data_IF_155574502163
#
_entry.id   IF_155574502163
#
_cell.length_a   1.000
_cell.length_b   1.000
_cell.length_c   1.000
_cell.angle_alpha   90.00
_cell.angle_beta   90.00
_cell.angle_gamma   90.00
#
_symmetry.space_group_name_H-M   'P 1'
#
loop_
_entity.id
_entity.type
_entity.pdbx_description
1 polymer ?
#
# COMPACT_ATOMS: atom_id res chain seq x y z
N UNK A 1 -3.08 12.49 1.50
CA UNK A 1 -1.64 13.59 2.30
C UNK A 1 -0.80 13.40 1.67
N UNK A 2 -0.02 14.04 1.31
CA UNK A 2 1.10 13.75 0.32
C UNK A 2 2.72 13.40 0.82
N UNK A 3 3.52 13.06 0.07
CA UNK A 3 4.46 12.06 0.18
C UNK A 3 5.57 12.83 1.19
N UNK A 4 6.06 14.17 1.52
CA UNK A 4 5.97 15.11 2.96
C UNK A 4 6.00 14.95 3.82
N UNK A 5 3.94 15.29 4.34
CA UNK A 5 3.61 14.35 5.58
C UNK A 5 4.29 13.54 5.57
N UNK A 6 3.74 12.50 4.48
CA UNK A 6 3.86 11.04 4.78
C UNK A 6 5.63 10.52 5.97
N UNK A 7 6.42 11.48 5.17
CA UNK A 7 7.53 10.92 5.74
C UNK A 7 7.94 11.68 7.02
N UNK A 8 7.32 12.98 7.22
CA UNK A 8 7.33 13.76 8.62
C UNK A 8 6.66 12.89 9.66
N UNK A 9 5.68 11.78 9.08
CA UNK A 9 4.62 11.05 10.11
C UNK A 9 5.21 9.51 10.26
N UNK A 10 5.79 9.55 9.09
CA UNK A 10 6.57 8.52 9.42
C UNK A 10 7.75 8.36 10.36
N UNK A 11 8.31 9.46 10.17
CA UNK A 11 9.43 9.83 11.08
C UNK A 11 9.28 9.89 13.02
N UNK A 12 7.51 10.74 12.89
CA UNK A 12 7.62 10.69 14.16
C UNK A 12 6.49 9.49 14.90
N UNK A 13 6.47 8.45 13.98
CA UNK A 13 5.81 7.10 14.65
C UNK A 13 4.09 7.36 14.35
N UNK A 14 3.57 8.12 13.50
CA UNK A 14 2.53 8.53 13.67
C UNK A 14 1.85 7.11 12.58
N UNK A 15 2.68 6.84 11.37
CA UNK A 15 2.58 5.87 10.50
C UNK A 15 2.72 4.78 11.33
N UNK A 16 1.16 3.51 11.30
CA UNK A 16 1.59 2.38 11.82
C UNK A 16 1.77 0.86 10.45
N UNK A 17 1.24 1.21 9.66
CA UNK A 17 1.85 0.47 7.95
C UNK A 17 1.20 1.27 6.79
N UNK A 18 1.93 0.97 6.10
CA UNK A 18 1.57 1.04 4.43
C UNK A 18 1.06 0.10 3.27
N UNK A 19 0.02 0.40 3.13
CA UNK A 19 -0.40 0.04 2.12
C UNK A 19 -0.30 -0.14 0.43
N UNK A 20 0.32 -0.86 -0.32
CA UNK A 20 0.26 -0.75 -1.86
C UNK A 20 -1.27 -1.54 -2.36
N UNK A 21 -2.33 -0.51 -2.85
CA UNK A 21 -3.00 -1.54 -3.33
C UNK A 21 -3.79 -1.76 -4.93
N UNK A 22 -3.12 -2.78 -4.80
CA UNK A 22 -3.14 -2.68 -6.77
C UNK A 22 -4.22 -2.79 -7.05
N UNK A 23 -5.16 -1.84 -8.11
CA UNK A 23 -6.34 -1.99 -8.62
C UNK A 23 -6.46 -2.79 -10.23
N UNK A 24 -7.50 -2.90 -10.48
CA UNK A 24 -7.40 -2.98 -11.58
C UNK A 24 -7.42 -2.16 -13.07
N UNK A 25 -6.05 -3.06 -13.42
CA UNK A 25 -5.66 -2.23 -15.04
C UNK A 25 -4.03 -1.74 -14.84
N UNK A 26 -3.45 -2.65 -13.32
CA UNK A 26 -2.16 -2.61 -13.40
C UNK A 26 -1.72 -1.39 -12.60
N UNK A 27 -1.82 -0.94 -12.04
CA UNK A 27 -1.82 0.24 -11.28
C UNK A 27 -1.88 0.33 -10.12
N UNK A 28 -0.61 0.55 -9.25
CA UNK A 28 -1.18 0.42 -7.87
C UNK A 28 -1.27 2.11 -7.22
N UNK A 29 -2.31 2.18 -6.35
CA UNK A 29 -2.19 2.97 -5.15
C UNK A 29 -1.65 3.14 -3.81
N UNK A 30 -0.48 3.74 -3.64
CA UNK A 30 -0.16 4.01 -1.88
C UNK A 30 -0.98 4.71 -1.02
N UNK A 31 -1.50 4.29 0.08
CA UNK A 31 -1.90 4.17 1.21
C UNK A 31 -1.29 4.01 2.50
N UNK A 32 -1.48 5.39 3.60
CA UNK A 32 -0.71 4.90 5.06
C UNK A 32 -1.84 4.70 5.54
N UNK A 33 -1.55 3.55 6.52
CA UNK A 33 -2.58 3.54 7.77
C UNK A 33 -1.86 4.60 9.00
N UNK A 34 -2.93 5.06 9.41
CA UNK A 34 -2.85 5.80 10.73
C UNK A 34 -3.88 5.67 11.35
N UNK A 35 -3.80 4.90 12.92
CA UNK A 35 -4.73 4.31 13.30
C UNK A 35 -5.72 3.65 12.96
N UNK A 36 -7.16 3.83 12.56
CA UNK A 36 -7.83 2.80 12.14
C UNK A 36 -8.41 3.39 10.59
N UNK A 37 -7.59 4.64 10.09
CA UNK A 37 -7.71 5.34 8.80
C UNK A 37 -6.33 5.59 7.79
N UNK A 38 -7.26 4.68 6.31
CA UNK A 38 -5.94 4.71 4.95
C UNK A 38 -6.24 6.02 5.03
N UNK A 39 -4.60 6.93 4.51
CA UNK A 39 -4.73 7.86 3.98
C UNK A 39 -3.89 7.53 2.58
N UNK A 40 -4.85 8.21 1.42
CA UNK A 40 -4.10 8.10 0.37
C UNK A 40 -2.85 8.97 0.10
N UNK A 41 -1.59 8.69 -0.70
CA UNK A 41 -0.74 9.39 -0.79
C UNK A 41 -1.14 9.80 -1.99
N UNK A 42 -0.64 11.10 -1.88
CA UNK A 42 -1.25 12.03 -3.11
C UNK A 42 0.61 12.81 -3.28
N UNK A 43 0.71 13.07 -5.26
CA UNK A 43 1.46 13.75 -5.76
C UNK A 43 1.50 15.09 -5.45
N UNK A 44 2.77 16.53 -5.98
CA UNK A 44 2.44 17.36 -6.03
C UNK A 44 1.37 18.11 -6.60
N UNK A 45 0.72 17.64 -7.45
CA UNK A 45 -0.29 17.73 -7.83
C UNK A 45 -1.71 17.29 -7.12
N UNK A 46 -1.73 17.15 -6.28
CA UNK A 46 -2.79 16.50 -5.00
C UNK A 46 -3.48 15.40 -5.93
N UNK A 47 -3.28 14.42 -6.71
CA UNK A 47 -3.84 13.70 -7.42
C UNK A 47 -3.35 12.41 -6.47
N UNK A 48 -3.92 11.28 -6.43
CA UNK A 48 -3.41 10.12 -5.63
C UNK A 48 -2.26 9.74 -6.50
N UNK A 49 -1.16 9.33 -5.87
CA UNK A 49 0.09 8.56 -6.43
C UNK A 49 -0.23 6.97 -6.57
N UNK A 50 -0.75 7.15 -7.91
CA UNK A 50 0.12 6.08 -8.81
C UNK A 50 1.26 5.48 -8.93
N UNK A 51 1.58 4.44 -8.43
CA UNK A 51 2.92 3.65 -8.96
C UNK A 51 2.41 2.77 -9.98
N UNK A 52 3.28 2.63 -11.08
CA UNK A 52 3.28 1.42 -11.91
C UNK A 52 4.03 0.00 -11.24
N UNK A 53 4.68 -0.33 -10.51
CA UNK A 53 5.34 -1.39 -10.13
C UNK A 53 5.58 -0.98 -8.61
N UNK A 54 5.83 -2.51 -8.11
CA UNK A 54 5.80 -2.85 -6.42
C UNK A 54 7.67 -1.93 -6.31
N UNK A 55 8.47 -1.93 -7.45
CA UNK A 55 9.96 -1.83 -7.00
C UNK A 55 9.34 -0.11 -7.16
N UNK A 56 8.84 0.40 -8.16
CA UNK A 56 8.90 1.89 -7.91
C UNK A 56 8.52 2.39 -6.81
N UNK A 57 7.33 1.32 -5.93
CA UNK A 57 6.75 1.80 -4.62
C UNK A 57 7.88 1.71 -3.77
N UNK A 58 8.88 0.77 -3.70
CA UNK A 58 10.10 0.67 -2.75
C UNK A 58 10.81 1.97 -3.09
N UNK A 59 11.20 2.25 -4.50
CA UNK A 59 12.07 3.39 -4.45
C UNK A 59 11.80 4.70 -3.78
N UNK A 60 10.11 4.89 -3.85
CA UNK A 60 9.75 5.91 -3.23
C UNK A 60 9.52 5.98 -1.60
N UNK A 61 9.59 4.96 -1.19
CA UNK A 61 9.57 4.38 0.32
C UNK A 61 10.96 4.07 1.19
N UNK A 62 11.95 4.43 0.12
CA UNK A 62 13.49 3.99 0.31
C UNK A 62 14.04 4.93 1.50
N UNK A 63 13.78 6.40 1.72
CA UNK A 63 14.08 7.06 2.39
C UNK A 63 13.55 7.10 3.98
N UNK A 64 12.00 6.21 4.04
CA UNK A 64 10.93 6.28 5.27
C UNK A 64 11.60 5.08 6.59
N UNK A 65 11.42 5.26 7.58
CA UNK A 65 11.85 3.95 8.75
C UNK A 65 11.36 2.56 7.93
N UNK A 66 11.74 1.55 8.80
CA UNK A 66 11.31 0.53 8.43
C UNK A 66 9.78 0.46 9.39
N UNK A 67 8.97 0.68 8.37
CA UNK A 67 7.51 0.58 8.68
C UNK A 67 6.75 -0.18 7.70
N UNK A 68 5.78 -1.56 8.37
CA UNK A 68 5.61 -2.54 7.85
C UNK A 68 4.82 -2.01 6.49
N UNK A 69 4.95 -2.73 5.07
CA UNK A 69 4.51 -2.60 3.67
C UNK A 69 4.15 -3.86 3.49
N UNK A 70 2.54 -3.55 3.10
CA UNK A 70 1.55 -4.89 2.78
C UNK A 70 0.84 -4.68 1.11
N UNK A 71 1.28 -5.39 0.40
CA UNK A 71 0.24 -5.35 -0.93
C UNK A 71 -1.05 -6.30 -0.60
N UNK A 72 -2.01 -4.95 -0.93
CA UNK A 72 -3.29 -5.68 -0.63
C UNK A 72 -3.89 -5.27 -2.20
N UNK A 73 -4.73 -6.90 -2.09
CA UNK A 73 -5.22 -6.65 -3.86
C UNK A 73 -6.50 -6.17 -3.85
N UNK A 74 -7.13 -4.94 -4.17
CA UNK A 74 -8.47 -4.23 -4.73
C UNK A 74 -9.39 -5.74 -5.66
N UNK A 75 -9.49 -6.69 -4.90
CA UNK A 75 -10.06 -7.76 -5.70
C UNK A 75 -12.02 -7.72 -5.22
N UNK A 76 -12.34 -7.50 -6.22
CA UNK A 76 -13.84 -7.43 -6.27
C UNK A 76 -13.63 -8.75 -6.30
N UNK A 77 -14.45 -9.68 -5.37
CA UNK A 77 -14.67 -11.22 -5.41
C UNK A 77 -16.24 -11.06 -6.10
N UNK A 78 -15.81 -11.23 -7.40
CA UNK A 78 -16.97 -11.73 -7.89
C UNK A 78 -16.83 -13.35 -8.06
N UNK A 79 -18.18 -13.66 -7.35
CA UNK A 79 -18.08 -14.72 -6.84
C UNK A 79 -18.32 -16.28 -7.69
N UNK A 80 -16.92 -16.81 -8.59
CA UNK A 80 -17.66 -18.23 -8.31
C UNK A 80 -15.99 -19.18 -8.02
N UNK A 81 -16.25 -19.15 -6.66
CA UNK A 81 -15.37 -20.82 -6.09
C UNK A 81 -15.20 -21.96 -6.99
N UNK A 82 -14.36 -21.95 -8.15
CA UNK A 82 -14.09 -23.47 -8.44
C UNK A 82 -12.61 -24.05 -7.86
N UNK A 83 -12.73 -24.57 -6.83
CA UNK A 83 -11.93 -25.29 -5.96
C UNK A 83 -10.66 -24.94 -6.62
N UNK A 84 -9.19 -24.41 -5.73
CA UNK A 84 -8.06 -24.42 -5.80
C UNK A 84 -7.43 -24.30 -4.31
N UNK A 85 -6.67 -25.66 -3.86
CA UNK A 85 -6.60 -25.56 -2.52
C UNK A 85 -4.65 -24.99 -2.38
N UNK A 86 -4.80 -24.06 -1.28
CA UNK A 86 -3.71 -23.43 -1.39
C UNK A 86 -3.63 -22.09 -0.46
N UNK A 87 -3.43 -22.26 0.70
CA UNK A 87 -3.52 -21.68 2.32
C UNK A 87 -4.44 -20.18 2.19
N UNK A 88 -5.29 -19.96 3.40
CA UNK A 88 -5.29 -19.23 3.54
C UNK A 88 -4.88 -17.80 3.59
N UNK A 89 -5.27 -17.29 1.99
CA UNK A 89 -5.02 -15.92 1.84
C UNK A 89 -6.21 -15.20 2.92
N UNK A 90 -5.70 -15.02 4.05
CA UNK A 90 -6.36 -13.99 4.87
C UNK A 90 -6.69 -12.81 4.07
N UNK A 91 -7.64 -12.32 4.40
CA UNK A 91 -8.06 -10.72 3.68
C UNK A 91 -7.05 -9.58 4.35
N UNK A 92 -5.81 -9.90 4.30
CA UNK A 92 -4.97 -9.06 5.25
C UNK A 92 -3.67 -9.40 4.21
N UNK A 93 -2.91 -7.84 3.86
CA UNK A 93 -2.17 -8.01 2.06
C UNK A 93 -1.10 -9.09 2.43
N UNK A 94 -0.30 -9.26 1.18
CA UNK A 94 0.85 -10.18 1.51
C UNK A 94 1.73 -9.33 1.67
N UNK A 95 3.14 -9.01 2.99
CA UNK A 95 3.93 -8.41 3.07
C UNK A 95 4.89 -8.05 2.22
N UNK A 96 5.01 -7.03 2.09
CA UNK A 96 6.50 -7.01 0.98
C UNK A 96 7.73 -6.15 2.18
N UNK A 97 8.95 -6.76 2.05
CA UNK A 97 10.52 -6.55 2.96
C UNK A 97 10.46 -4.60 1.54
N UNK A 98 10.34 -3.75 2.39
CA UNK A 98 10.96 -2.87 2.11
C UNK A 98 12.46 -2.63 1.97
N UNK A 99 13.50 -3.64 3.16
CA UNK A 99 14.90 -3.80 2.92
C UNK A 99 14.99 -5.53 2.51
#
# INVERSE_FOLDING_TARGET
MNLQELTNRSLAGDVDELHLVSMEGGIYVLEARIGQRYFPIQDAKGHVLGVRSVEHARELLAPLPAIPFQLVHAVVQDEMCGSHSGSAVNDDGVPIPLH
#
